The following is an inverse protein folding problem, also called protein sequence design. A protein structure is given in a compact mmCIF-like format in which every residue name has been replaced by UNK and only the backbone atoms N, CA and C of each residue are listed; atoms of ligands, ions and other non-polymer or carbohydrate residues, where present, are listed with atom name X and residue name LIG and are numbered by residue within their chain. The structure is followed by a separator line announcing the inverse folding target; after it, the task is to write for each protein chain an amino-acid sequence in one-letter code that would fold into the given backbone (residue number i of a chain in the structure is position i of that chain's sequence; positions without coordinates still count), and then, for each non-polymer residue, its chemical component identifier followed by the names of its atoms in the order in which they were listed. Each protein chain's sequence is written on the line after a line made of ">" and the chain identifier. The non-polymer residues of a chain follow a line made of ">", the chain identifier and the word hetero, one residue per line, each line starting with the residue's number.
data_IF_998961697134
#
_entry.id   IF_998961697134
#
_cell.length_a   1.000
_cell.length_b   1.000
_cell.length_c   1.000
_cell.angle_alpha   90.00
_cell.angle_beta   90.00
_cell.angle_gamma   90.00
#
_symmetry.space_group_name_H-M   'P 1'
#
loop_
_entity.id
_entity.type
_entity.pdbx_description
1 polymer ?
#
# COMPACT_ATOMS: atom_id res chain seq x y z
N UNK A 1 36.77 -38.75 -70.08
CA UNK A 1 35.86 -37.49 -71.04
C UNK A 1 33.94 -37.63 -70.26
N UNK A 2 33.90 -36.35 -69.46
CA UNK A 2 33.00 -35.54 -69.55
C UNK A 2 31.80 -36.08 -70.25
N UNK A 3 30.33 -36.17 -69.27
CA UNK A 3 29.81 -35.29 -69.47
C UNK A 3 28.35 -35.24 -69.69
N UNK A 4 27.02 -34.96 -69.87
CA UNK A 4 26.06 -34.32 -68.42
C UNK A 4 24.90 -35.37 -67.87
N UNK A 5 24.62 -34.69 -66.91
CA UNK A 5 23.42 -34.26 -66.41
C UNK A 5 22.54 -34.37 -66.71
N UNK A 6 21.24 -35.02 -65.75
CA UNK A 6 19.92 -34.71 -65.12
C UNK A 6 19.78 -34.61 -63.68
N UNK A 7 19.37 -34.09 -63.40
CA UNK A 7 18.56 -33.35 -62.74
C UNK A 7 17.53 -34.03 -61.47
N UNK A 8 17.57 -33.70 -60.41
CA UNK A 8 17.70 -33.71 -59.33
C UNK A 8 15.72 -33.69 -58.90
N UNK A 9 14.76 -34.33 -57.79
CA UNK A 9 13.90 -34.13 -57.40
C UNK A 9 14.08 -34.26 -56.06
N UNK A 10 14.14 -33.44 -54.84
CA UNK A 10 14.19 -33.49 -53.38
C UNK A 10 12.92 -32.84 -53.05
N UNK A 11 12.06 -33.68 -52.34
CA UNK A 11 11.05 -32.51 -51.70
C UNK A 11 11.23 -32.10 -49.73
N UNK A 12 11.31 -31.07 -50.43
CA UNK A 12 11.49 -29.96 -48.94
C UNK A 12 10.23 -30.33 -48.16
N UNK A 13 10.38 -30.94 -47.23
CA UNK A 13 9.77 -31.15 -46.28
C UNK A 13 9.11 -29.15 -45.94
N UNK A 14 7.88 -28.84 -45.79
CA UNK A 14 7.53 -28.04 -45.30
C UNK A 14 7.55 -27.68 -43.70
N UNK A 15 8.80 -27.01 -43.11
CA UNK A 15 8.18 -26.55 -41.59
C UNK A 15 7.32 -25.05 -41.58
N UNK A 16 6.05 -24.56 -41.66
CA UNK A 16 5.70 -23.92 -41.44
C UNK A 16 4.34 -24.63 -40.11
N UNK A 17 4.79 -24.10 -38.82
CA UNK A 17 3.86 -24.72 -37.56
C UNK A 17 4.40 -23.58 -36.35
N UNK A 18 5.37 -22.95 -36.33
CA UNK A 18 5.75 -22.34 -35.36
C UNK A 18 4.96 -20.95 -35.01
N UNK A 19 3.94 -20.50 -36.06
CA UNK A 19 4.39 -19.42 -35.84
C UNK A 19 2.60 -18.49 -35.14
N UNK A 20 1.79 -19.55 -34.82
CA UNK A 20 0.72 -19.34 -33.85
C UNK A 20 0.71 -19.45 -32.50
N UNK A 21 1.31 -19.54 -32.04
CA UNK A 21 1.36 -19.64 -30.38
C UNK A 21 2.25 -18.75 -30.02
N UNK A 22 3.22 -18.40 -30.58
CA UNK A 22 3.98 -16.94 -30.70
C UNK A 22 3.41 -15.62 -30.33
N UNK A 23 2.47 -15.76 -31.10
CA UNK A 23 1.58 -14.55 -31.29
C UNK A 23 0.09 -14.66 -30.29
N UNK A 24 -0.52 -15.94 -30.22
CA UNK A 24 -1.28 -15.79 -28.62
C UNK A 24 -0.37 -15.32 -27.49
N UNK A 25 1.01 -15.54 -27.10
CA UNK A 25 1.52 -15.50 -26.06
C UNK A 25 1.60 -13.67 -25.96
N UNK A 26 2.12 -13.04 -27.06
CA UNK A 26 2.54 -11.52 -27.39
C UNK A 26 1.18 -10.59 -26.78
N UNK A 27 -0.10 -11.56 -27.58
CA UNK A 27 -1.42 -10.41 -27.49
C UNK A 27 -1.82 -10.29 -26.07
N UNK A 28 -1.72 -11.46 -25.04
CA UNK A 28 -1.89 -11.22 -23.73
C UNK A 28 -0.85 -10.75 -22.95
N UNK A 29 0.03 -9.84 -23.66
CA UNK A 29 0.89 -9.21 -22.95
C UNK A 29 0.36 -7.28 -23.09
N UNK A 30 -0.08 -7.04 -23.87
CA UNK A 30 -1.25 -5.71 -24.17
C UNK A 30 -2.17 -6.36 -23.62
N UNK A 31 -2.85 -6.67 -22.99
CA UNK A 31 -3.50 -5.70 -21.55
C UNK A 31 -3.32 -4.30 -21.38
N UNK A 32 -3.38 -3.76 -22.05
CA UNK A 32 -3.26 -2.54 -22.27
C UNK A 32 -3.97 -2.46 -20.94
N UNK A 33 -2.72 -1.64 -19.66
CA UNK A 33 -3.40 -1.17 -18.27
C UNK A 33 -4.45 0.12 -18.97
N UNK A 34 -5.52 0.53 -18.69
CA UNK A 34 -6.47 1.02 -19.12
C UNK A 34 -6.31 1.83 -17.86
N UNK A 35 -5.90 3.09 -17.93
CA UNK A 35 -6.22 4.06 -17.08
C UNK A 35 -7.19 4.38 -16.22
N UNK A 36 -7.19 4.42 -15.42
CA UNK A 36 -8.11 4.97 -14.10
C UNK A 36 -8.47 6.72 -14.53
N UNK A 37 -8.95 6.42 -16.06
CA UNK A 37 -9.74 8.19 -16.00
C UNK A 37 -10.52 8.62 -16.00
N UNK A 38 -10.56 9.99 -15.47
CA UNK A 38 -11.71 10.68 -14.33
C UNK A 38 -11.60 11.86 -13.71
N UNK A 39 -10.56 11.82 -13.33
CA UNK A 39 -10.35 13.35 -12.47
C UNK A 39 -9.77 14.95 -13.82
N UNK A 40 -10.03 15.60 -13.30
CA UNK A 40 -10.43 16.78 -14.83
C UNK A 40 -8.65 17.80 -14.14
N UNK A 41 -7.88 17.59 -13.01
CA UNK A 41 -6.79 17.96 -12.67
C UNK A 41 -5.51 16.76 -12.49
N UNK A 42 -4.43 17.25 -11.46
CA UNK A 42 -3.73 16.46 -10.73
C UNK A 42 -3.99 15.70 -10.00
N UNK A 43 -3.53 14.54 -9.80
CA UNK A 43 -4.02 13.57 -8.45
C UNK A 43 -2.97 13.59 -7.58
N UNK A 44 -2.87 13.96 -6.27
CA UNK A 44 -1.68 14.25 -5.48
C UNK A 44 -1.92 12.62 -4.83
N UNK A 45 -2.83 12.33 -4.63
CA UNK A 45 -2.75 10.97 -3.57
C UNK A 45 -3.89 10.12 -3.84
N UNK A 46 -3.59 8.43 -3.48
CA UNK A 46 -4.29 7.36 -4.02
C UNK A 46 -4.02 6.44 -2.39
N UNK A 47 -4.94 5.87 -2.37
CA UNK A 47 -4.65 4.57 -1.23
C UNK A 47 -5.90 3.54 -1.63
N UNK A 48 -5.42 2.00 -1.46
CA UNK A 48 -6.44 1.02 -1.65
C UNK A 48 -6.86 1.37 -0.12
N UNK A 49 -8.01 0.41 -0.06
CA UNK A 49 -8.85 0.24 0.67
C UNK A 49 -8.28 -1.50 1.77
N UNK A 50 -8.18 -1.33 3.07
CA UNK A 50 -7.45 -2.59 3.06
C UNK A 50 -7.99 -3.81 3.30
N UNK A 51 -9.55 -4.04 1.91
CA UNK A 51 -9.73 -5.37 1.93
C UNK A 51 -8.87 -5.49 0.48
N UNK A 52 -8.49 -4.15 -0.53
CA UNK A 52 -7.94 -4.31 -1.61
C UNK A 52 -9.03 -3.89 -3.41
N UNK A 53 -10.68 -4.18 -2.53
CA UNK A 53 -11.17 -3.78 -3.42
C UNK A 53 -11.39 -2.64 -4.01
N UNK A 54 -11.73 -1.78 -3.32
CA UNK A 54 -11.29 -0.52 -3.71
C UNK A 54 -10.09 0.50 -3.98
N UNK A 55 -10.17 1.52 -4.91
CA UNK A 55 -8.40 2.76 -4.96
C UNK A 55 -9.97 3.82 -4.73
N UNK A 56 -9.04 4.41 -3.58
CA UNK A 56 -9.56 6.04 -3.66
C UNK A 56 -8.41 7.00 -3.75
N UNK A 57 -8.54 8.09 -4.57
CA UNK A 57 -7.73 8.79 -5.71
C UNK A 57 -8.50 10.40 -5.03
N UNK A 58 -7.37 11.32 -4.06
CA UNK A 58 -7.49 12.71 -4.27
C UNK A 58 -7.18 13.61 -5.45
N UNK A 59 -7.81 14.75 -5.43
CA UNK A 59 -6.99 15.39 -6.85
C UNK A 59 -7.43 17.09 -6.28
N UNK A 60 -6.39 17.81 -7.75
CA UNK A 60 -6.82 19.31 -7.49
C UNK A 60 -8.32 19.52 -8.19
N UNK A 61 -8.71 18.63 -8.93
CA UNK A 61 -10.10 19.18 -9.05
C UNK A 61 -11.39 19.22 -7.72
N UNK A 62 -10.49 19.15 -6.69
CA UNK A 62 -11.60 18.90 -5.49
C UNK A 62 -11.91 17.96 -4.81
N UNK A 63 -11.95 17.04 -5.63
CA UNK A 63 -12.70 16.06 -5.36
C UNK A 63 -11.89 14.73 -5.03
N UNK A 64 -12.78 13.62 -4.38
CA UNK A 64 -12.10 12.61 -4.30
C UNK A 64 -13.07 11.07 -5.39
N UNK A 65 -12.25 10.62 -5.65
CA UNK A 65 -13.04 9.20 -6.44
C UNK A 65 -12.71 7.92 -5.56
N UNK A 66 -13.66 6.96 -6.02
CA UNK A 66 -13.53 5.30 -5.65
C UNK A 66 -13.78 5.17 -6.80
N UNK A 67 -12.97 3.94 -6.95
CA UNK A 67 -12.59 3.20 -7.87
C UNK A 67 -12.59 1.78 -7.56
N UNK A 68 -13.51 1.12 -8.27
CA UNK A 68 -13.55 -0.69 -8.15
C UNK A 68 -12.25 -1.13 -8.79
N UNK A 69 -11.49 -1.81 -8.36
CA UNK A 69 -9.94 -2.39 -8.37
C UNK A 69 -10.35 -3.32 -9.59
N UNK A 70 -11.10 -4.30 -9.71
CA UNK A 70 -11.47 -5.21 -10.69
C UNK A 70 -11.55 -4.53 -11.66
N UNK A 71 -12.22 -3.57 -11.97
CA UNK A 71 -12.90 -3.09 -13.31
C UNK A 71 -12.49 -2.04 -14.10
N UNK A 72 -11.86 -1.60 -12.95
CA UNK A 72 -11.29 -0.07 -13.34
C UNK A 72 -12.53 0.92 -13.67
N UNK A 73 -13.69 0.75 -12.81
CA UNK A 73 -14.80 2.15 -13.16
C UNK A 73 -14.63 2.41 -11.31
N UNK A 74 -15.03 3.79 -12.00
CA UNK A 74 -15.38 4.88 -10.77
C UNK A 74 -16.76 4.15 -10.17
N UNK A 75 -16.75 4.14 -8.97
CA UNK A 75 -18.03 3.37 -7.99
C UNK A 75 -18.41 4.87 -7.77
N UNK A 76 -18.06 6.02 -7.06
CA UNK A 76 -18.38 6.93 -6.78
C UNK A 76 -17.45 8.27 -6.66
N UNK A 77 -17.84 9.12 -6.34
CA UNK A 77 -17.29 10.90 -6.28
C UNK A 77 -17.60 11.26 -5.22
N UNK A 78 -16.45 12.02 -4.52
CA UNK A 78 -17.06 12.50 -3.10
C UNK A 78 -16.58 14.05 -3.56
N UNK A 79 -18.05 14.97 -3.28
CA UNK A 79 -17.40 16.31 -3.26
C UNK A 79 -17.54 16.85 -2.30
N UNK A 80 -16.69 17.98 -1.85
CA UNK A 80 -17.07 18.65 -0.61
C UNK A 80 -15.95 20.24 -0.68
N UNK A 81 -14.96 19.40 -0.52
CA UNK A 81 -13.36 20.39 -0.30
C UNK A 81 -13.51 21.67 -1.28
N UNK A 82 -13.18 22.73 -1.03
CA UNK A 82 -13.80 23.68 -1.59
C UNK A 82 -11.81 23.91 -2.53
N UNK A 83 -11.09 23.54 -2.12
CA UNK A 83 -9.82 23.38 -2.99
C UNK A 83 -8.92 21.74 -2.91
N UNK A 84 -7.89 21.33 -3.88
CA UNK A 84 -7.07 20.52 -3.39
C UNK A 84 -7.28 19.46 -2.48
N UNK A 85 -7.55 18.54 -2.91
CA UNK A 85 -7.64 17.05 -1.84
C UNK A 85 -6.25 16.69 -1.87
N UNK A 86 -5.55 16.67 -0.80
CA UNK A 86 -3.91 16.13 -0.80
C UNK A 86 -3.55 15.11 -0.36
N UNK A 87 -4.47 14.18 0.66
CA UNK A 87 -4.18 13.24 0.87
C UNK A 87 -5.04 12.43 1.29
N UNK A 88 -5.70 11.17 1.11
CA UNK A 88 -6.75 10.47 1.38
C UNK A 88 -6.13 9.06 2.21
N UNK A 89 -6.67 8.82 2.82
CA UNK A 89 -6.59 7.76 3.58
C UNK A 89 -7.70 6.62 4.12
N UNK A 90 -7.97 5.29 4.10
CA UNK A 90 -9.02 4.67 4.40
C UNK A 90 -8.71 4.27 6.05
N UNK A 91 -9.88 3.72 6.66
CA UNK A 91 -9.65 3.59 8.08
C UNK A 91 -9.47 1.67 7.87
N UNK A 92 -8.86 1.48 8.93
CA UNK A 92 -8.80 -0.40 8.88
C UNK A 92 -9.79 -0.92 8.97
N UNK A 93 -10.87 -0.42 9.20
CA UNK A 93 -12.10 -1.23 8.91
C UNK A 93 -12.62 -1.62 7.16
N UNK A 94 -12.25 -0.69 6.39
CA UNK A 94 -12.91 0.36 5.40
C UNK A 94 -13.77 0.77 4.98
N UNK A 95 -14.48 1.16 6.37
CA UNK A 95 -15.72 1.81 6.17
C UNK A 95 -15.83 3.27 5.74
N UNK A 96 -14.70 3.78 6.44
CA UNK A 96 -14.83 5.44 6.47
C UNK A 96 -13.15 5.91 5.81
N UNK A 97 -13.52 6.85 4.87
CA UNK A 97 -12.27 7.50 4.18
C UNK A 97 -11.85 8.76 4.77
N UNK A 98 -11.22 9.17 5.33
CA UNK A 98 -10.19 10.25 5.85
C UNK A 98 -9.52 11.16 4.40
N UNK A 99 -9.95 12.48 4.58
CA UNK A 99 -9.37 13.21 3.21
C UNK A 99 -8.64 14.59 3.69
N UNK A 100 -7.57 15.07 3.21
CA UNK A 100 -6.63 16.01 4.08
C UNK A 100 -6.58 17.19 2.62
N UNK A 101 -7.33 18.22 2.62
CA UNK A 101 -7.54 19.63 1.82
C UNK A 101 -6.32 20.66 2.03
N UNK A 102 -6.09 21.91 1.28
CA UNK A 102 -6.05 23.02 0.55
C UNK A 102 -6.77 23.74 1.36
N UNK A 103 -8.06 23.35 1.54
CA UNK A 103 -8.71 23.91 2.45
C UNK A 103 -9.03 24.33 4.17
N UNK A 104 -7.77 24.08 4.24
CA UNK A 104 -7.44 23.50 5.89
C UNK A 104 -8.15 22.76 6.92
N UNK A 105 -9.37 22.05 5.80
CA UNK A 105 -9.75 20.57 6.73
C UNK A 105 -9.39 19.37 6.80
N UNK A 106 -9.88 18.66 7.48
CA UNK A 106 -10.19 17.13 7.00
C UNK A 106 -11.93 16.72 7.04
N UNK A 107 -11.99 15.96 6.22
CA UNK A 107 -13.00 15.24 6.12
C UNK A 107 -12.91 13.85 6.49
N UNK A 108 -14.46 13.19 7.10
CA UNK A 108 -14.72 11.71 6.87
C UNK A 108 -15.63 11.27 6.07
N UNK A 109 -15.82 10.55 5.13
CA UNK A 109 -16.52 9.93 4.26
C UNK A 109 -16.76 8.45 4.58
N UNK A 110 -18.16 8.55 4.70
CA UNK A 110 -18.76 6.79 4.86
C UNK A 110 -18.69 6.48 2.99
N UNK A 111 -17.72 4.89 3.27
CA UNK A 111 -17.36 4.65 2.05
C UNK A 111 -18.95 4.10 1.01
N UNK A 112 -19.27 3.14 1.57
CA UNK A 112 -20.87 2.77 1.34
C UNK A 112 -21.63 4.11 0.82
N UNK A 113 -22.09 4.80 1.67
CA UNK A 113 -22.69 6.19 1.18
C UNK A 113 -22.13 7.19 0.11
N UNK A 114 -21.41 7.33 0.10
CA UNK A 114 -20.10 8.26 -0.30
C UNK A 114 -20.62 9.70 0.32
N UNK A 115 -20.90 9.42 1.57
CA UNK A 115 -21.90 11.01 1.75
C UNK A 115 -20.65 11.17 3.38
N UNK A 116 -20.21 12.57 3.47
CA UNK A 116 -19.94 13.25 4.15
C UNK A 116 -20.87 12.56 5.91
N UNK A 117 -19.36 12.06 6.74
CA UNK A 117 -19.79 11.68 7.55
C UNK A 117 -19.74 13.04 8.76
N UNK A 118 -18.16 13.30 8.69
CA UNK A 118 -17.85 14.80 9.70
C UNK A 118 -16.96 15.68 8.98
N UNK A 119 -16.87 16.65 9.37
CA UNK A 119 -15.89 17.67 8.73
C UNK A 119 -14.89 18.17 10.45
N UNK A 120 -13.62 17.77 9.98
CA UNK A 120 -13.06 18.28 10.98
C UNK A 120 -11.83 19.35 11.44
N UNK A 121 -12.54 20.55 12.06
CA UNK A 121 -11.87 21.89 11.74
C UNK A 121 -10.69 22.17 12.61
N UNK A 122 -10.05 23.30 12.48
CA UNK A 122 -9.01 23.07 13.61
C UNK A 122 -7.63 23.45 13.16
N UNK A 123 -6.80 23.02 12.13
CA UNK A 123 -6.11 23.41 10.89
C UNK A 123 -6.14 24.81 11.01
N UNK A 124 -5.15 25.98 10.85
CA UNK A 124 -4.84 26.92 10.19
C UNK A 124 -4.42 27.24 8.96
N UNK A 125 -3.66 25.98 9.00
CA UNK A 125 -3.51 26.27 6.96
C UNK A 125 -3.59 24.99 6.81
N UNK A 126 -2.66 24.58 5.51
CA UNK A 126 -3.19 23.38 3.88
C UNK A 126 -2.91 22.06 5.08
N UNK A 127 -3.72 21.05 5.04
CA UNK A 127 -3.39 19.50 5.64
C UNK A 127 -3.11 19.19 4.65
N UNK A 128 -1.62 18.30 4.85
CA UNK A 128 -1.15 17.57 3.99
C UNK A 128 -1.10 16.11 4.05
N UNK A 129 -1.17 15.62 4.87
CA UNK A 129 -1.44 14.47 5.51
C UNK A 129 -2.28 13.75 6.47
N UNK A 130 -2.89 12.67 6.37
CA UNK A 130 -4.24 12.42 7.25
C UNK A 130 -4.14 10.64 7.47
N UNK A 131 -3.91 10.02 8.30
CA UNK A 131 -3.70 8.60 8.78
C UNK A 131 -4.41 8.41 9.73
N UNK A 132 -5.43 7.27 9.70
CA UNK A 132 -5.77 6.64 10.78
C UNK A 132 -4.93 5.52 12.02
N UNK A 133 -4.71 5.65 13.01
CA UNK A 133 -4.72 4.77 13.66
C UNK A 133 -4.64 3.47 13.73
N UNK A 134 -3.98 2.44 14.21
CA UNK A 134 -4.46 1.05 13.63
C UNK A 134 -5.63 0.26 14.02
N UNK A 135 -6.15 1.02 15.37
CA UNK A 135 -7.68 0.53 16.16
C UNK A 135 -8.38 1.36 15.20
N UNK A 136 -8.27 2.52 14.22
CA UNK A 136 -9.29 3.20 13.82
C UNK A 136 -10.04 4.37 14.58
N UNK A 137 -9.39 4.48 16.04
CA UNK A 137 -10.19 4.94 16.86
C UNK A 137 -9.73 6.61 16.52
N UNK A 138 -8.51 6.89 16.52
CA UNK A 138 -7.35 8.27 16.25
C UNK A 138 -7.82 8.46 14.96
N UNK A 139 -7.52 9.63 14.30
CA UNK A 139 -6.74 9.87 13.28
C UNK A 139 -5.57 11.06 13.31
N UNK A 140 -4.44 10.66 12.93
CA UNK A 140 -3.64 12.02 13.03
C UNK A 140 -3.33 12.36 11.59
N UNK A 141 -3.37 13.88 12.07
CA UNK A 141 -3.15 14.91 10.23
C UNK A 141 -1.97 16.19 10.76
N UNK A 142 -1.42 16.44 9.72
CA UNK A 142 0.00 17.42 9.25
C UNK A 142 -0.23 18.26 8.76
N UNK A 143 -0.22 19.75 9.13
CA UNK A 143 -0.22 20.46 8.26
C UNK A 143 0.52 22.01 8.24
N UNK A 144 0.64 22.55 7.07
CA UNK A 144 1.49 23.85 7.04
C UNK A 144 1.39 24.61 8.09
N UNK A 145 0.76 24.47 9.23
CA UNK A 145 0.56 25.29 10.09
C UNK A 145 1.43 25.28 11.31
N UNK A 146 2.27 24.19 10.98
CA UNK A 146 3.31 23.77 11.55
C UNK A 146 2.70 22.79 13.01
N UNK A 147 1.75 21.96 12.96
CA UNK A 147 1.13 21.42 13.78
C UNK A 147 0.84 19.90 13.19
N UNK A 148 0.79 18.86 14.77
CA UNK A 148 0.60 17.88 14.27
C UNK A 148 -1.65 17.49 15.09
N UNK A 149 -1.94 16.99 14.57
CA UNK A 149 -3.40 16.90 15.48
C UNK A 149 -3.89 15.72 15.43
N UNK A 150 -4.03 15.01 16.96
CA UNK A 150 -4.97 14.18 16.89
C UNK A 150 -6.37 14.13 17.34
N UNK A 151 -7.03 13.39 15.93
CA UNK A 151 -8.47 13.42 15.98
C UNK A 151 -9.55 12.24 16.71
N UNK A 152 -10.52 12.38 17.37
CA UNK A 152 -11.14 11.34 17.78
C UNK A 152 -12.33 11.22 16.65
N UNK A 153 -12.21 9.92 16.24
CA UNK A 153 -12.67 9.63 14.68
C UNK A 153 -14.43 9.65 15.09
N UNK A 154 -14.92 8.68 16.29
CA UNK A 154 -15.81 9.16 16.90
C UNK A 154 -17.12 9.95 16.54
N UNK A 155 -16.42 11.23 17.28
CA UNK A 155 -16.81 12.64 18.08
C UNK A 155 -17.07 13.87 16.98
N UNK A 156 -15.38 13.38 16.23
CA UNK A 156 -14.91 14.45 15.38
C UNK A 156 -14.14 15.51 16.46
N UNK A 157 -13.95 15.47 16.99
CA UNK A 157 -13.19 16.56 18.39
C UNK A 157 -11.76 16.42 18.39
N UNK A 158 -10.94 17.15 17.95
CA UNK A 158 -9.48 17.26 18.65
C UNK A 158 -9.31 16.89 19.98
N UNK A 159 -7.96 15.65 19.84
CA UNK A 159 -7.39 15.03 21.27
C UNK A 159 -6.51 16.59 21.69
N UNK A 160 -6.92 17.04 22.55
CA UNK A 160 -5.86 17.93 23.08
C UNK A 160 -4.99 17.48 24.25
N UNK A 161 -3.51 18.25 23.85
CA UNK A 161 -2.41 17.15 24.66
C UNK A 161 -3.13 17.41 26.44
N UNK A 162 -3.20 18.43 26.60
CA UNK A 162 -3.96 18.00 28.06
C UNK A 162 -4.74 16.87 28.78
N UNK A 163 -5.68 16.22 27.84
CA UNK A 163 -6.35 15.40 27.94
C UNK A 163 -5.94 14.07 28.22
N UNK A 164 -6.53 13.42 29.60
CA UNK A 164 -6.06 12.11 30.09
C UNK A 164 -6.08 10.86 28.56
N UNK A 165 -6.78 11.26 27.38
CA UNK A 165 -6.93 10.43 26.37
C UNK A 165 -5.35 10.35 25.44
N UNK A 166 -5.19 11.82 25.37
CA UNK A 166 -3.69 11.65 24.90
C UNK A 166 -2.28 11.23 25.77
N UNK A 167 -2.41 10.97 26.75
CA UNK A 167 -1.89 10.45 27.56
C UNK A 167 -1.86 8.70 27.44
N UNK A 168 -2.92 8.47 27.50
CA UNK A 168 -3.48 6.77 27.01
C UNK A 168 -2.90 6.53 25.32
N UNK A 169 -2.78 7.25 24.40
CA UNK A 169 -2.37 7.41 22.74
C UNK A 169 -0.77 7.22 22.77
N UNK A 170 -0.45 8.16 24.05
CA UNK A 170 1.52 8.26 23.70
C UNK A 170 2.04 6.75 24.68
N UNK A 171 0.81 6.17 25.40
CA UNK A 171 1.38 5.17 26.24
C UNK A 171 1.29 4.04 25.21
N UNK A 172 0.26 3.69 24.11
CA UNK A 172 0.29 2.94 23.73
C UNK A 172 1.87 2.96 22.26
N UNK A 173 2.35 3.62 22.04
CA UNK A 173 3.55 3.94 21.43
C UNK A 173 4.79 4.60 22.06
N UNK A 174 4.60 3.88 23.18
CA UNK A 174 5.56 3.97 24.10
C UNK A 174 5.96 2.46 23.54
N UNK A 175 7.19 2.44 23.35
CA UNK A 175 8.28 0.70 23.28
C UNK A 175 7.73 0.81 24.73
N UNK A 176 7.36 -0.62 24.73
CA UNK A 176 7.09 -1.61 25.57
C UNK A 176 8.98 -1.82 25.98
N UNK A 177 9.20 -0.96 27.20
CA UNK A 177 10.85 -0.81 27.66
C UNK A 177 11.06 -2.29 27.54
N UNK A 178 11.08 -3.33 26.88
CA UNK A 178 11.96 -4.74 27.56
C UNK A 178 13.18 -3.84 28.44
N UNK A 179 12.76 -4.21 29.59
CA UNK A 179 13.99 -3.96 30.42
C UNK A 179 14.68 -5.14 29.89
N UNK A 180 16.06 -4.61 29.22
CA UNK A 180 17.07 -5.54 29.26
C UNK A 180 17.38 -5.71 31.24
N UNK A 181 16.46 -7.22 31.10
CA UNK A 181 17.23 -8.08 32.05
C UNK A 181 18.87 -8.31 30.86
N UNK A 182 19.36 -7.84 31.63
CA UNK A 182 21.00 -7.68 31.41
C UNK A 182 21.35 -9.01 31.06
N UNK A 183 21.58 -9.19 30.04
CA UNK A 183 22.15 -10.72 29.85
C UNK A 183 23.46 -10.86 30.50
N UNK A 184 23.06 -11.46 31.51
CA UNK A 184 24.16 -11.93 32.84
C UNK A 184 25.53 -12.53 31.80
N UNK A 185 25.34 -12.89 30.85
CA UNK A 185 26.35 -13.44 30.15
C UNK A 185 26.97 -12.64 28.72
N UNK A 186 27.88 -12.15 29.34
CA UNK A 186 28.65 -11.59 27.89
C UNK A 186 28.88 -12.60 26.92
N UNK A 187 28.32 -12.22 25.39
CA UNK A 187 27.85 -12.93 24.43
C UNK A 187 28.99 -13.17 23.60
N UNK A 188 30.01 -13.88 23.20
CA UNK A 188 31.02 -14.03 22.74
C UNK A 188 31.10 -14.47 21.23
N UNK A 189 30.46 -14.29 20.41
CA UNK A 189 29.83 -14.71 19.45
C UNK A 189 29.15 -13.80 18.05
N UNK A 190 29.71 -13.48 16.90
CA UNK A 190 29.28 -12.66 15.71
C UNK A 190 27.84 -12.91 16.09
N UNK A 191 26.82 -12.30 16.04
CA UNK A 191 25.57 -12.41 16.17
C UNK A 191 25.38 -10.65 15.49
N UNK A 192 24.89 -11.42 14.48
CA UNK A 192 24.17 -10.25 13.30
C UNK A 192 22.62 -10.07 14.09
N UNK A 193 22.42 -8.80 14.47
CA UNK A 193 21.22 -8.26 15.30
C UNK A 193 20.71 -7.67 14.15
N UNK A 194 19.45 -7.58 13.36
CA UNK A 194 18.52 -6.98 12.59
C UNK A 194 17.62 -5.90 13.42
N UNK A 195 18.03 -4.88 13.36
CA UNK A 195 17.54 -3.81 13.72
C UNK A 195 17.16 -3.31 12.86
N UNK A 196 15.63 -3.41 13.78
CA UNK A 196 14.45 -2.32 12.60
C UNK A 196 14.47 -1.18 13.48
N UNK A 197 15.05 0.25 13.20
CA UNK A 197 15.03 1.29 13.69
C UNK A 197 14.14 2.75 12.89
N UNK A 198 13.70 3.27 13.48
CA UNK A 198 12.26 4.51 12.74
C UNK A 198 13.13 5.31 12.66
N UNK A 199 14.64 5.81 12.55
CA UNK A 199 15.61 6.91 11.89
C UNK A 199 16.26 6.54 10.33
N UNK A 200 15.28 7.29 9.45
CA UNK A 200 16.12 7.11 7.89
C UNK A 200 16.29 8.24 7.83
N UNK A 201 17.93 6.79 7.45
CA UNK A 201 18.31 7.88 5.87
C UNK A 201 18.88 6.65 4.86
N UNK A 202 18.21 5.96 3.85
CA UNK A 202 18.61 5.98 3.26
C UNK A 202 17.46 4.58 2.02
N UNK A 203 17.86 5.70 0.60
CA UNK A 203 16.87 4.79 -0.76
C UNK A 203 17.15 3.35 -0.76
N UNK A 204 16.29 3.07 -0.60
CA UNK A 204 16.40 1.48 -1.74
C UNK A 204 15.23 0.81 -2.35
N UNK A 205 15.48 0.85 -3.62
CA UNK A 205 14.53 0.50 -4.64
C UNK A 205 14.64 -1.28 -4.71
N UNK A 206 13.49 -1.82 -4.08
CA UNK A 206 13.32 -3.53 -4.12
C UNK A 206 14.16 -4.15 -2.96
N UNK A 207 13.10 -4.51 -1.75
CA UNK A 207 13.83 -5.76 -0.95
C UNK A 207 13.73 -7.17 -1.79
N UNK A 208 14.56 -7.77 -2.29
CA UNK A 208 14.12 -9.35 -2.56
C UNK A 208 14.63 -10.04 -0.81
N UNK A 209 13.76 -11.21 -0.29
CA UNK A 209 14.23 -11.51 0.79
C UNK A 209 15.24 -12.86 0.42
N UNK A 210 16.27 -12.91 0.60
CA UNK A 210 17.43 -14.43 0.03
C UNK A 210 16.80 -15.04 1.51
N UNK A 211 16.93 -16.61 0.94
CA UNK A 211 16.94 -17.47 1.96
C UNK A 211 17.25 -17.89 3.04
N UNK A 212 16.40 -17.77 4.11
CA UNK A 212 16.49 -18.00 5.44
C UNK A 212 15.69 -18.92 6.38
N UNK A 213 16.31 -19.63 7.52
CA UNK A 213 15.26 -20.44 8.30
C UNK A 213 14.69 -19.99 9.14
N UNK A 214 13.30 -20.10 8.56
CA UNK A 214 11.61 -19.60 8.87
C UNK A 214 11.44 -20.50 10.85
N UNK A 215 12.29 -20.88 10.93
CA UNK A 215 12.35 -21.49 12.53
C UNK A 215 12.74 -20.54 13.89
N UNK A 216 12.02 -20.63 14.82
CA UNK A 216 12.28 -20.06 16.10
C UNK A 216 13.48 -20.62 16.85
N UNK A 217 13.89 -20.80 17.43
CA UNK A 217 14.77 -21.60 18.91
C UNK A 217 14.29 -22.60 19.07
N UNK A 218 12.86 -22.54 19.22
CA UNK A 218 11.63 -23.91 19.82
C UNK A 218 11.16 -24.90 18.32
N UNK A 219 11.79 -24.57 17.47
CA UNK A 219 11.82 -25.51 16.10
C UNK A 219 10.38 -25.15 15.17
N UNK A 220 9.40 -24.12 15.34
CA UNK A 220 8.29 -23.38 15.18
C UNK A 220 8.75 -22.50 13.95
N UNK A 221 7.84 -23.38 13.18
CA UNK A 221 7.44 -22.37 11.63
C UNK A 221 7.37 -21.23 11.28
N UNK A 222 7.75 -19.99 11.46
CA UNK A 222 6.69 -18.97 11.27
C UNK A 222 6.13 -18.61 10.17
N UNK A 223 5.97 -19.59 9.10
CA UNK A 223 5.62 -19.09 7.80
C UNK A 223 3.74 -19.34 7.74
N UNK A 224 3.80 -19.75 8.66
CA UNK A 224 2.03 -19.80 9.32
C UNK A 224 1.31 -18.61 9.95
N UNK A 225 2.56 -18.22 10.77
CA UNK A 225 1.80 -17.30 11.62
C UNK A 225 1.89 -15.54 10.54
N UNK A 226 2.93 -16.04 9.44
CA UNK A 226 2.61 -14.69 8.83
C UNK A 226 2.14 -14.82 7.57
N UNK A 227 1.68 -15.89 7.07
CA UNK A 227 -0.23 -16.18 6.21
C UNK A 227 -0.99 -15.73 6.88
N UNK A 228 -1.06 -15.96 8.35
CA UNK A 228 -2.61 -15.56 9.19
C UNK A 228 -3.13 -13.93 9.51
N UNK A 229 -1.78 -13.22 8.68
CA UNK A 229 -1.43 -11.62 8.91
C UNK A 229 -1.72 -10.95 8.01
N UNK A 230 -1.86 -11.57 6.74
CA UNK A 230 -1.56 -11.32 5.01
C UNK A 230 -0.45 -10.83 4.63
N UNK A 231 0.31 -11.48 4.68
CA UNK A 231 1.61 -11.55 4.43
C UNK A 231 1.73 -12.32 3.04
N UNK A 232 2.20 -12.68 1.89
CA UNK A 232 2.59 -12.83 0.96
C UNK A 232 3.84 -13.37 1.40
N UNK A 233 3.98 -15.24 0.88
CA UNK A 233 5.24 -15.65 1.14
C UNK A 233 5.96 -16.38 -0.40
N UNK A 234 6.10 -15.77 -1.18
CA UNK A 234 6.67 -16.38 -2.71
C UNK A 234 8.13 -17.36 -1.90
N UNK A 235 7.83 -18.53 -2.27
CA UNK A 235 8.16 -19.48 -2.60
C UNK A 235 8.43 -19.92 -4.07
N UNK A 236 10.14 -19.55 -3.94
CA UNK A 236 10.85 -20.08 -5.77
C UNK A 236 10.86 -21.46 -5.59
N UNK A 237 10.15 -22.17 -6.53
CA UNK A 237 9.99 -23.64 -6.70
C UNK A 237 11.28 -23.50 -7.65
N UNK A 238 12.80 -23.86 -7.21
CA UNK A 238 13.48 -24.43 -8.33
C UNK A 238 13.40 -25.78 -7.57
N UNK A 239 12.64 -26.80 -8.87
CA UNK A 239 13.02 -27.71 -8.59
C UNK A 239 14.48 -28.03 -9.08
N UNK A 240 14.86 -28.63 -7.88
CA UNK A 240 16.43 -29.28 -8.37
C UNK A 240 15.86 -30.38 -9.18
N UNK A 241 16.28 -30.33 -10.55
CA UNK A 241 16.17 -31.80 -11.23
C UNK A 241 17.60 -32.39 -10.96
N UNK A 242 16.82 -33.40 -10.25
CA UNK A 242 18.26 -34.67 -10.10
C UNK A 242 19.64 -34.33 -10.10
#
# INVERSE_FOLDING_TARGET
>A
MLNETKATELEEKNPLREGNESRSLQEDLHAKATGLDGHSSTVYSVNFSPDGTTLASGSDDKSIRLWDVKTGQQTAKLDGHSQAVISVNFSPDGTTLASGSLDNSIRLWDVKTGQQKAKLDGHSHYVYSVNFSPDGTTLASGSFDNSIRLWDVKTGQQILSSANRYQNILAQFQPSIIKNNALSDTVHSNVTILLISQQLIFQSQGAQILQGQFHNPQGIDLRTLFQQKGSLILENQQKLQD
#
